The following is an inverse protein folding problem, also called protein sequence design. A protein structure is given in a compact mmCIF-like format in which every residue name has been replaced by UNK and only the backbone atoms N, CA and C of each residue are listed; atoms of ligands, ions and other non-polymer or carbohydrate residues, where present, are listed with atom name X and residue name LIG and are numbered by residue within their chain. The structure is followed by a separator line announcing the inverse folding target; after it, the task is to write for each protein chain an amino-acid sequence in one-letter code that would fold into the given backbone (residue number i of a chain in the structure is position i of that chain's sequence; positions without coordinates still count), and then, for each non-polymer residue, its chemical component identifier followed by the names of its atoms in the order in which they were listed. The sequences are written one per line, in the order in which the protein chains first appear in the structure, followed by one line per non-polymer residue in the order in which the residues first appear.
data_IF_526923137512
#
_entry.id   IF_526923137512
#
_cell.length_a   1.000
_cell.length_b   1.000
_cell.length_c   1.000
_cell.angle_alpha   90.00
_cell.angle_beta   90.00
_cell.angle_gamma   90.00
#
_symmetry.space_group_name_H-M   'P 1'
#
loop_
_entity.id
_entity.type
_entity.pdbx_description
1 polymer ?
#
# COMPACT_ATOMS: atom_id res chain seq x y z
N UNK A 1 -2.11 -9.84 -35.47
CA UNK A 1 -2.43 -8.23 -34.46
C UNK A 1 -2.97 -8.70 -32.98
N UNK A 2 -2.24 -8.98 -32.15
CA UNK A 2 -2.87 -9.29 -30.84
C UNK A 2 -1.82 -8.05 -29.73
N UNK A 3 -2.81 -6.82 -29.39
CA UNK A 3 -2.09 -5.97 -28.58
C UNK A 3 -2.21 -6.64 -27.56
N UNK A 4 -1.54 -7.12 -26.50
CA UNK A 4 -1.86 -7.17 -25.21
C UNK A 4 -1.33 -6.18 -24.80
N UNK A 5 -2.12 -5.19 -24.70
CA UNK A 5 -2.40 -4.04 -23.87
C UNK A 5 -1.76 -4.45 -22.06
N UNK A 6 -0.37 -4.64 -22.15
CA UNK A 6 0.69 -4.66 -20.52
C UNK A 6 0.27 -3.52 -20.41
N UNK A 7 -0.76 -3.50 -19.65
CA UNK A 7 -0.83 -2.48 -18.20
C UNK A 7 -0.01 -2.17 -17.54
N UNK A 8 1.56 -1.16 -18.05
CA UNK A 8 2.58 -0.67 -17.76
C UNK A 8 2.12 0.05 -16.32
N UNK A 9 2.62 -0.21 -14.97
CA UNK A 9 2.40 0.41 -13.47
C UNK A 9 3.45 0.53 -13.79
N UNK A 10 3.82 1.77 -14.06
CA UNK A 10 5.36 2.85 -14.18
C UNK A 10 4.77 3.49 -12.51
N UNK A 11 5.28 3.23 -11.89
CA UNK A 11 5.45 3.33 -10.54
C UNK A 11 5.60 5.20 -10.49
N UNK A 12 4.25 6.21 -9.90
CA UNK A 12 4.21 7.55 -9.67
C UNK A 12 5.51 8.48 -9.85
N UNK A 13 6.63 7.23 -9.22
CA UNK A 13 7.87 8.27 -8.86
C UNK A 13 9.17 7.75 -9.59
N UNK A 14 8.58 6.88 -10.68
CA UNK A 14 9.70 6.80 -11.35
C UNK A 14 10.76 7.38 -12.16
N UNK A 15 12.01 8.18 -11.47
CA UNK A 15 12.60 8.88 -12.34
C UNK A 15 12.72 10.51 -11.70
N UNK A 16 11.68 10.64 -10.28
CA UNK A 16 11.88 11.78 -9.57
C UNK A 16 12.88 11.28 -8.54
N UNK A 17 13.66 12.37 -8.45
CA UNK A 17 14.28 13.01 -7.38
C UNK A 17 13.74 12.86 -6.30
N UNK A 18 12.99 12.09 -5.31
CA UNK A 18 12.37 12.48 -4.08
C UNK A 18 13.33 12.78 -3.07
N UNK A 19 13.68 14.45 -2.41
CA UNK A 19 14.42 14.76 -1.82
C UNK A 19 14.34 13.80 0.05
N UNK A 20 15.36 13.33 0.89
CA UNK A 20 14.78 12.95 1.82
C UNK A 20 13.93 13.43 2.27
N UNK A 21 12.71 12.80 2.78
CA UNK A 21 11.41 13.44 3.44
C UNK A 21 12.05 13.58 5.21
N UNK A 22 11.43 14.36 5.62
CA UNK A 22 12.16 14.92 6.82
C UNK A 22 11.88 13.26 8.08
N UNK A 23 12.70 12.96 9.07
CA UNK A 23 12.96 12.28 9.60
C UNK A 23 12.02 12.48 10.52
N UNK A 24 10.79 11.09 10.39
CA UNK A 24 9.75 10.88 11.52
C UNK A 24 10.03 11.06 12.75
N UNK A 25 9.20 11.91 13.80
CA UNK A 25 9.45 11.98 15.04
C UNK A 25 9.43 10.14 15.57
N UNK A 26 9.72 10.28 16.53
CA UNK A 26 9.66 8.69 17.52
C UNK A 26 8.12 8.46 17.69
N UNK A 27 7.19 9.39 17.67
CA UNK A 27 5.79 9.29 18.34
C UNK A 27 5.21 9.08 16.84
N UNK A 28 5.21 9.20 15.77
CA UNK A 28 4.88 9.39 14.25
C UNK A 28 5.02 7.76 13.91
N UNK A 29 6.38 7.41 14.19
CA UNK A 29 6.95 6.27 13.78
C UNK A 29 6.38 4.76 14.92
N UNK A 30 5.68 5.38 16.04
CA UNK A 30 5.10 4.54 17.21
C UNK A 30 3.79 4.70 16.22
N UNK A 31 2.87 4.94 16.34
CA UNK A 31 1.29 5.36 15.45
C UNK A 31 1.49 4.65 14.28
N UNK A 32 2.36 4.91 13.67
CA UNK A 32 2.31 4.14 11.94
C UNK A 32 2.25 2.77 12.17
N UNK A 33 3.08 2.28 13.22
CA UNK A 33 3.41 0.40 13.88
C UNK A 33 1.94 0.05 14.30
N UNK A 34 1.65 0.71 15.03
CA UNK A 34 0.08 0.09 15.42
C UNK A 34 -1.00 0.45 14.66
N UNK A 35 -1.17 1.42 13.76
CA UNK A 35 -1.79 1.22 12.54
C UNK A 35 -1.52 0.32 11.75
N UNK A 36 -0.52 -0.28 11.09
CA UNK A 36 -0.28 -0.88 10.20
C UNK A 36 -0.48 -2.46 11.25
N UNK A 37 -0.16 -2.62 12.33
CA UNK A 37 -0.38 -3.90 13.26
C UNK A 37 -1.69 -4.21 13.33
N UNK A 38 -2.70 -3.16 13.17
CA UNK A 38 -4.25 -3.44 13.58
C UNK A 38 -4.59 -4.03 11.99
N UNK A 39 -4.02 -3.04 10.80
CA UNK A 39 -4.67 -3.19 9.25
C UNK A 39 -4.52 -4.50 9.36
N UNK A 40 -3.33 -5.27 9.34
CA UNK A 40 -2.62 -6.68 9.31
C UNK A 40 -3.64 -7.27 10.12
N UNK A 41 -4.36 -7.59 11.66
CA UNK A 41 -4.99 -8.11 12.00
C UNK A 41 -6.66 -8.13 11.13
N UNK A 42 -6.99 -7.14 10.94
CA UNK A 42 -8.50 -7.11 10.21
C UNK A 42 -8.31 -8.07 8.87
N UNK A 43 -6.98 -8.30 8.26
CA UNK A 43 -6.88 -8.65 7.60
C UNK A 43 -7.14 -10.67 7.28
N UNK A 44 -6.84 -11.35 8.13
CA UNK A 44 -7.23 -12.52 8.65
C UNK A 44 -8.38 -13.15 9.35
N UNK A 45 -9.01 -11.92 9.82
CA UNK A 45 -10.53 -12.19 9.79
C UNK A 45 -11.33 -11.69 9.03
N UNK A 46 -11.66 -11.20 8.12
CA UNK A 46 -12.26 -11.85 6.83
C UNK A 46 -12.70 -12.93 6.03
N UNK A 47 -13.49 -13.18 6.74
CA UNK A 47 -14.86 -14.26 5.53
C UNK A 47 -14.81 -13.44 4.59
N UNK A 48 -14.67 -14.09 3.45
CA UNK A 48 -14.66 -14.16 2.21
C UNK A 48 -15.89 -13.59 1.98
N UNK A 49 -17.11 -12.58 2.47
CA UNK A 49 -18.17 -12.58 1.41
C UNK A 49 -18.36 -12.35 0.58
N UNK A 50 -18.09 -12.62 -0.52
CA UNK A 50 -18.24 -13.33 -2.22
C UNK A 50 -19.55 -13.87 -2.24
N UNK A 51 -20.79 -13.28 -1.53
CA UNK A 51 -22.06 -13.37 -1.75
C UNK A 51 -22.24 -12.61 -3.21
N UNK A 52 -22.08 -13.75 -4.25
CA UNK A 52 -22.53 -13.23 -5.78
C UNK A 52 -24.07 -13.40 -5.76
N UNK A 53 -24.41 -11.89 -5.75
CA UNK A 53 -25.65 -12.46 -6.24
C UNK A 53 -25.19 -11.48 -8.18
#
# INVERSE_FOLDING_TARGET
MNVSTEISFTPWNKGKLVGQKTPLRLRDIWAIRVQLQLAKKDTRSCPLQFSHR
#
